data_IF_379951348356
#
_entry.id   IF_379951348356
#
_cell.length_a   1.000
_cell.length_b   1.000
_cell.length_c   1.000
_cell.angle_alpha   90.00
_cell.angle_beta   90.00
_cell.angle_gamma   90.00
#
_symmetry.space_group_name_H-M   'P 1'
#
loop_
_entity.id
_entity.type
_entity.pdbx_description
1 polymer ?
#
# COMPACT_ATOMS: atom_id res chain seq x y z
N UNK A 1 -1.60 -15.58 16.66
CA UNK A 1 -1.16 -14.88 17.75
C UNK A 1 -0.87 -15.60 19.32
N UNK A 2 0.18 -15.44 20.36
CA UNK A 2 -0.81 -16.00 21.86
C UNK A 2 -1.43 -15.09 22.62
N UNK A 3 -1.84 -13.74 21.71
CA UNK A 3 -3.20 -13.06 22.72
C UNK A 3 -4.25 -13.05 21.59
N UNK A 4 -4.54 -13.85 20.86
CA UNK A 4 -5.24 -13.85 19.83
C UNK A 4 -6.16 -12.76 18.69
N UNK A 5 -4.77 -11.60 19.30
CA UNK A 5 -4.80 -10.17 18.63
C UNK A 5 -5.38 -10.11 17.02
N UNK A 6 -5.08 -10.76 16.08
CA UNK A 6 -5.61 -11.34 14.83
C UNK A 6 -6.98 -11.40 14.63
N UNK A 7 -7.58 -12.31 15.44
CA UNK A 7 -8.82 -12.92 15.51
C UNK A 7 -9.89 -11.90 15.91
N UNK A 8 -9.26 -11.13 16.68
CA UNK A 8 -9.97 -9.84 17.06
C UNK A 8 -10.00 -8.33 15.98
N UNK A 9 -8.81 -8.52 15.65
CA UNK A 9 -9.00 -7.42 14.08
C UNK A 9 -9.55 -7.70 12.87
N UNK A 10 -9.70 -9.56 12.87
CA UNK A 10 -10.33 -9.87 11.88
C UNK A 10 -12.26 -10.01 12.42
N UNK A 11 -12.58 -10.23 13.33
CA UNK A 11 -13.82 -9.44 14.37
C UNK A 11 -14.03 -8.36 13.98
N UNK A 12 -12.64 -7.05 13.69
CA UNK A 12 -13.68 -5.84 13.46
C UNK A 12 -14.01 -5.80 11.87
N UNK A 13 -13.33 -6.20 11.52
CA UNK A 13 -13.64 -6.23 10.01
C UNK A 13 -14.44 -6.96 9.27
N UNK A 14 -14.74 -8.37 9.54
CA UNK A 14 -15.64 -9.10 9.06
C UNK A 14 -16.98 -9.66 10.12
N UNK A 15 -18.30 -9.79 9.58
CA UNK A 15 -18.95 -10.41 10.29
C UNK A 15 -18.44 -12.22 10.10
N UNK A 16 -19.75 -12.51 10.72
CA UNK A 16 -18.90 -14.58 11.11
C UNK A 16 -19.32 -14.77 9.52
N UNK A 17 -20.26 -14.22 8.79
CA UNK A 17 -20.66 -15.29 7.87
C UNK A 17 -19.85 -14.67 6.60
N UNK A 18 -19.49 -13.40 6.54
CA UNK A 18 -18.21 -12.90 5.54
C UNK A 18 -16.80 -13.41 5.86
N UNK A 19 -16.55 -14.23 7.28
CA UNK A 19 -15.27 -14.36 7.47
C UNK A 19 -15.39 -15.78 6.98
N UNK A 20 -16.79 -16.70 7.38
CA UNK A 20 -16.96 -17.91 6.64
C UNK A 20 -16.32 -18.00 5.05
N UNK A 21 -17.41 -17.30 4.59
CA UNK A 21 -16.89 -16.88 2.89
C UNK A 21 -15.85 -16.34 2.62
N UNK A 22 -15.21 -15.31 3.23
CA UNK A 22 -13.92 -15.09 3.00
C UNK A 22 -12.57 -16.19 2.88
N UNK A 23 -12.90 -17.05 4.07
CA UNK A 23 -11.94 -18.21 4.10
C UNK A 23 -12.07 -19.27 2.92
N UNK A 24 -13.33 -19.33 2.11
CA UNK A 24 -13.21 -20.14 1.21
C UNK A 24 -13.13 -19.49 -0.16
N UNK A 25 -12.45 -18.34 -0.64
CA UNK A 25 -12.29 -17.47 -1.38
C UNK A 25 -10.51 -17.45 -1.95
N UNK A 26 -10.13 -17.56 -2.98
CA UNK A 26 -9.01 -17.74 -3.60
C UNK A 26 -8.81 -16.44 -3.80
N UNK A 27 -7.35 -15.97 -3.79
CA UNK A 27 -6.41 -15.30 -4.46
C UNK A 27 -5.86 -14.58 -6.39
N UNK A 28 -7.02 -16.19 -6.81
CA UNK A 28 -7.47 -15.98 -8.07
C UNK A 28 -8.65 -15.84 -8.39
N UNK A 29 -8.93 -15.06 -9.31
CA UNK A 29 -10.65 -14.87 -9.67
C UNK A 29 -11.63 -15.73 -9.71
N UNK A 30 -12.20 -15.61 -9.55
CA UNK A 30 -13.57 -16.61 -9.37
C UNK A 30 -15.14 -16.04 -9.49
N UNK A 31 -16.15 -16.61 -10.37
CA UNK A 31 -16.89 -16.44 -10.95
C UNK A 31 -18.07 -16.46 -9.42
N UNK A 32 -18.95 -15.95 -9.61
CA UNK A 32 -20.16 -15.69 -8.32
C UNK A 32 -20.60 -17.27 -8.52
N UNK A 33 -21.27 -17.97 -9.50
CA UNK A 33 -21.18 -19.52 -9.50
C UNK A 33 -20.23 -20.37 -9.33
N UNK A 34 -18.98 -20.11 -9.17
CA UNK A 34 -17.96 -20.82 -8.66
C UNK A 34 -17.99 -20.82 -7.10
N UNK A 35 -18.08 -19.61 -6.12
CA UNK A 35 -18.08 -19.40 -5.22
C UNK A 35 -19.12 -20.01 -4.77
N UNK A 36 -20.62 -19.75 -5.03
CA UNK A 36 -21.90 -20.54 -4.98
C UNK A 36 -22.10 -21.77 -5.01
N UNK A 37 -21.30 -22.40 -5.50
CA UNK A 37 -20.85 -23.96 -5.80
C UNK A 37 -20.18 -24.38 -4.84
N UNK A 38 -18.94 -23.25 -4.66
CA UNK A 38 -17.82 -24.18 -3.42
C UNK A 38 -18.56 -24.04 -1.83
N UNK A 39 -19.23 -23.34 -1.92
CA UNK A 39 -20.24 -22.84 -0.12
C UNK A 39 -21.43 -23.61 -0.38
N UNK A 40 -22.15 -24.12 -1.34
CA UNK A 40 -23.64 -25.11 -1.21
C UNK A 40 -24.88 -23.68 -1.02
N UNK A 41 -24.23 -22.66 -1.76
CA UNK A 41 -25.06 -21.31 -1.34
C UNK A 41 -26.01 -21.02 -2.80
N UNK A 42 -26.65 -20.21 -2.50
CA UNK A 42 -27.87 -19.45 -3.97
C UNK A 42 -26.97 -18.26 -4.59
N UNK A 43 -26.69 -17.89 -6.08
CA UNK A 43 -25.66 -17.13 -6.19
C UNK A 43 -26.32 -16.12 -5.51
N UNK A 44 -27.36 -15.45 -5.45
CA UNK A 44 -27.70 -14.13 -5.06
C UNK A 44 -27.67 -13.87 -3.90
N UNK A 45 -27.61 -14.70 -2.52
CA UNK A 45 -26.97 -14.71 -1.33
C UNK A 45 -25.61 -14.25 -1.51
N UNK A 46 -24.54 -15.24 -2.32
CA UNK A 46 -23.27 -15.08 -2.53
C UNK A 46 -22.91 -13.81 -3.20
N UNK A 47 -23.35 -13.11 -3.87
CA UNK A 47 -23.77 -11.53 -4.55
C UNK A 47 -24.10 -11.03 -3.67
N UNK A 48 -24.56 -10.83 -2.74
CA UNK A 48 -24.93 -9.91 -1.88
C UNK A 48 -23.73 -9.54 -0.47
N UNK A 49 -23.18 -10.59 -0.60
CA UNK A 49 -22.25 -11.05 0.64
C UNK A 49 -21.03 -10.72 -0.15
N UNK A 50 -20.75 -11.07 -1.20
CA UNK A 50 -19.72 -10.63 -1.91
C UNK A 50 -19.34 -8.81 -1.90
N UNK A 51 -20.32 -8.66 -2.28
CA UNK A 51 -20.77 -6.83 -2.63
C UNK A 51 -20.47 -6.18 -1.54
N UNK A 52 -20.82 -6.59 -0.70
CA UNK A 52 -20.95 -6.18 1.22
C UNK A 52 -19.13 -5.86 1.41
N UNK A 53 -18.71 -6.78 1.54
CA UNK A 53 -17.64 -7.27 1.65
C UNK A 53 -16.44 -6.44 0.82
N UNK A 54 -16.48 -6.19 -0.68
CA UNK A 54 -15.89 -5.44 -1.46
C UNK A 54 -15.87 -3.76 -0.99
N UNK A 55 -17.69 -3.47 -0.43
CA UNK A 55 -17.90 -1.96 -0.31
C UNK A 55 -16.82 -1.67 1.24
N UNK A 56 -16.88 -2.61 2.08
CA UNK A 56 -15.98 -2.95 3.35
C UNK A 56 -13.97 -2.82 2.58
N UNK A 57 -14.04 -3.07 1.38
CA UNK A 57 -12.64 -2.85 1.10
C UNK A 57 -12.00 -4.37 1.14
N UNK A 58 -12.91 -5.46 1.86
CA UNK A 58 -12.31 -6.70 2.44
C UNK A 58 -11.72 -7.74 1.44
N UNK A 59 -12.43 -7.44 0.17
CA UNK A 59 -11.79 -8.38 -0.96
C UNK A 59 -12.36 -7.19 -2.45
N UNK A 60 -12.04 -7.85 -3.44
CA UNK A 60 -11.67 -7.21 -4.85
C UNK A 60 -12.09 -7.88 -6.08
N UNK A 61 -12.75 -7.18 -6.66
CA UNK A 61 -13.83 -7.37 -8.23
C UNK A 61 -12.99 -6.92 -9.13
N UNK A 62 -13.23 -8.07 -10.35
CA UNK A 62 -12.58 -7.72 -11.91
C UNK A 62 -13.43 -8.04 -12.87
N UNK A 63 -13.66 -7.13 -13.86
CA UNK A 63 -14.58 -7.61 -15.11
C UNK A 63 -13.82 -8.25 -15.55
N UNK A 64 -14.00 -9.75 -16.34
CA UNK A 64 -13.49 -10.61 -17.28
C UNK A 64 -14.52 -10.55 -18.21
N UNK A 65 -13.73 -10.51 -19.29
CA UNK A 65 -14.38 -10.69 -20.94
C UNK A 65 -15.36 -12.64 -20.58
N UNK A 66 -16.15 -12.44 -21.13
CA UNK A 66 -17.05 -13.61 -20.75
C UNK A 66 -17.73 -14.48 -19.67
N UNK A 67 -16.80 -13.51 -18.81
CA UNK A 67 -17.22 -14.27 -17.11
C UNK A 67 -18.19 -13.37 -16.54
N UNK A 68 -18.04 -11.97 -16.66
CA UNK A 68 -18.71 -11.00 -15.72
C UNK A 68 -17.95 -10.37 -15.04
N UNK A 69 -18.62 -10.57 -13.50
CA UNK A 69 -17.89 -10.20 -12.72
C UNK A 69 -16.91 -11.09 -11.54
N UNK A 70 -15.74 -11.15 -11.67
CA UNK A 70 -15.10 -12.29 -10.97
C UNK A 70 -14.30 -10.85 -9.32
N UNK A 71 -14.15 -12.10 -8.61
CA UNK A 71 -14.04 -11.85 -6.99
C UNK A 71 -12.72 -12.98 -6.57
N UNK A 72 -11.99 -12.00 -5.85
CA UNK A 72 -10.65 -12.87 -5.61
C UNK A 72 -10.97 -11.76 -3.90
N UNK A 73 -9.99 -12.67 -3.11
CA UNK A 73 -9.82 -12.43 -1.67
C UNK A 73 -7.85 -11.46 -1.93
N UNK A 74 -7.91 -10.57 -1.50
CA UNK A 74 -6.66 -9.53 -1.15
C UNK A 74 -5.76 -9.73 -0.27
N UNK A 75 -4.36 -9.55 -0.28
CA UNK A 75 -3.65 -9.58 0.89
C UNK A 75 -4.36 -8.88 2.17
N UNK A 76 -3.59 -9.27 2.95
CA UNK A 76 -3.99 -8.23 4.55
C UNK A 76 -3.07 -7.13 4.48
N UNK A 77 -1.97 -6.49 3.91
CA UNK A 77 -1.34 -5.73 3.85
C UNK A 77 -0.64 -5.25 2.02
N UNK A 78 -0.95 -4.44 1.66
CA UNK A 78 -0.85 -4.08 0.14
C UNK A 78 -2.03 -4.74 -0.18
N UNK A 79 -3.05 -4.85 0.69
CA UNK A 79 -4.56 -5.38 0.52
C UNK A 79 -5.13 -4.67 1.22
N UNK A 80 -6.57 -5.46 2.16
CA UNK A 80 -7.22 -4.49 2.24
C UNK A 80 -7.20 -4.19 4.15
N UNK A 81 -5.97 -3.90 4.39
CA UNK A 81 -5.54 -2.82 5.41
C UNK A 81 -5.85 -1.85 4.58
N UNK A 82 -5.01 -1.76 3.97
CA UNK A 82 -5.22 0.20 3.24
C UNK A 82 -6.69 0.81 2.64
N UNK A 83 -7.27 -0.31 2.44
CA UNK A 83 -8.66 0.24 2.38
C UNK A 83 -9.49 0.61 3.35
N UNK A 84 -8.56 0.16 3.94
CA UNK A 84 -9.61 0.79 5.95
C UNK A 84 -9.17 2.61 6.18
N UNK A 85 -8.30 2.57 5.18
CA UNK A 85 -7.27 4.15 5.32
C UNK A 85 -8.37 5.55 5.59
N UNK A 86 -9.82 5.29 5.59
CA UNK A 86 -11.08 6.23 5.10
C UNK A 86 -11.59 5.82 6.46
N UNK A 87 -11.87 4.06 7.25
CA UNK A 87 -12.24 3.82 8.17
C UNK A 87 -11.87 3.96 9.55
N UNK A 88 -10.27 3.56 9.56
CA UNK A 88 -9.74 3.37 10.41
C UNK A 88 -9.92 4.16 11.85
N UNK A 89 -10.23 3.51 12.99
CA UNK A 89 -10.48 4.15 14.13
C UNK A 89 -9.24 3.87 14.99
N UNK A 90 -9.61 4.26 16.13
CA UNK A 90 -8.09 4.12 17.32
C UNK A 90 -8.30 2.84 18.07
N UNK A 91 -9.43 2.26 18.18
CA UNK A 91 -9.52 0.27 18.19
C UNK A 91 -8.90 -0.75 17.00
N UNK A 92 -8.91 0.17 15.87
CA UNK A 92 -8.44 -0.85 14.87
C UNK A 92 -6.62 -0.49 14.40
N UNK A 93 -6.51 0.88 15.03
CA UNK A 93 -4.93 1.17 14.97
C UNK A 93 -4.18 0.51 16.67
N UNK A 94 -5.06 0.21 17.52
CA UNK A 94 -4.27 -0.51 18.77
C UNK A 94 -4.37 -1.78 18.42
N UNK A 95 -5.63 -2.85 17.86
CA UNK A 95 -5.39 -3.67 17.67
C UNK A 95 -4.37 -4.01 16.59
N UNK A 96 -4.33 -3.69 15.15
CA UNK A 96 -3.42 -3.34 14.16
C UNK A 96 -1.72 -3.39 15.20
N UNK A 97 -1.58 -2.54 15.64
CA UNK A 97 -0.16 -2.12 16.45
C UNK A 97 -0.09 -3.71 17.66
N UNK A 98 -0.69 -3.95 18.11
CA UNK A 98 -0.50 -5.13 19.14
C UNK A 98 0.06 -6.36 17.84
N UNK A 99 -1.06 -6.68 16.99
CA UNK A 99 -1.14 -7.41 15.59
C UNK A 99 0.52 -7.64 15.34
N UNK A 100 1.19 -6.11 14.67
CA UNK A 100 1.99 -6.11 14.62
C UNK A 100 3.18 -6.18 15.05
N UNK A 101 3.64 -6.14 16.31
CA UNK A 101 4.33 -6.11 17.72
C UNK A 101 4.84 -7.86 17.79
N UNK A 102 3.33 -8.37 18.20
CA UNK A 102 3.39 -9.83 17.90
C UNK A 102 3.79 -10.91 17.05
N UNK A 103 3.60 -10.36 15.52
CA UNK A 103 3.91 -11.65 14.93
C UNK A 103 3.55 -10.74 12.81
N UNK A 104 3.47 -9.70 13.00
CA UNK A 104 3.18 -9.11 11.49
C UNK A 104 4.42 -8.89 11.37
N UNK A 105 5.12 -8.17 12.24
CA UNK A 105 6.80 -7.55 12.09
C UNK A 105 7.57 -8.77 11.31
N UNK A 106 7.07 -10.27 11.66
CA UNK A 106 8.29 -11.05 10.67
C UNK A 106 7.75 -11.05 9.36
N UNK A 107 6.90 -10.62 8.88
CA UNK A 107 6.23 -10.80 6.96
C UNK A 107 7.45 -9.67 6.42
N UNK A 108 7.97 -8.66 7.72
CA UNK A 108 8.91 -7.27 6.85
C UNK A 108 10.64 -8.32 7.11
N UNK A 109 10.29 -9.40 7.63
CA UNK A 109 11.60 -9.99 8.14
C UNK A 109 12.30 -11.63 6.76
N UNK A 110 11.49 -11.35 6.01
CA UNK A 110 11.59 -12.46 4.70
C UNK A 110 11.06 -12.35 3.56
N UNK A 111 12.42 -12.80 2.90
CA UNK A 111 12.13 -12.60 1.33
C UNK A 111 11.33 -13.80 0.25
N UNK A 112 10.80 -13.04 -1.03
CA UNK A 112 11.08 -11.44 -1.29
C UNK A 112 10.66 -10.32 -0.40
N UNK A 113 11.22 -8.82 -0.34
CA UNK A 113 10.07 -8.04 -0.12
C UNK A 113 9.13 -7.87 -0.52
N UNK A 114 8.16 -6.91 0.57
CA UNK A 114 6.39 -6.86 -0.14
C UNK A 114 6.72 -5.75 -1.23
N UNK A 115 7.71 -4.64 -0.69
CA UNK A 115 7.77 -3.44 -1.19
C UNK A 115 9.27 -3.08 -1.70
N UNK A 116 9.80 -2.30 -2.54
CA UNK A 116 10.24 -1.58 -3.39
C UNK A 116 10.56 -0.18 -3.54
N UNK A 117 11.81 0.10 -3.44
CA UNK A 117 11.94 1.54 -3.04
C UNK A 117 12.82 1.89 -4.32
N UNK A 118 11.79 3.37 -5.24
CA UNK A 118 11.44 4.02 -6.27
C UNK A 118 12.41 5.74 -6.35
N UNK A 119 13.42 5.79 -6.86
CA UNK A 119 13.73 6.85 -6.84
C UNK A 119 12.61 8.41 -8.13
N UNK A 120 12.89 9.38 -7.72
CA UNK A 120 12.56 10.15 -8.62
C UNK A 120 13.53 11.13 -9.03
N UNK A 121 13.71 11.04 -10.24
CA UNK A 121 14.31 11.13 -11.66
C UNK A 121 15.32 13.02 -11.73
N UNK A 122 15.11 13.74 -10.12
CA UNK A 122 15.28 14.95 -10.49
C UNK A 122 17.33 14.86 -10.72
N UNK A 123 17.54 13.98 -10.66
CA UNK A 123 19.30 13.63 -10.26
C UNK A 123 19.77 12.33 -11.03
N UNK A 124 19.00 11.65 -11.89
CA UNK A 124 18.93 10.11 -12.83
C UNK A 124 19.97 11.06 -13.78
N UNK A 125 20.79 9.67 -14.57
CA UNK A 125 21.23 10.74 -16.25
C UNK A 125 20.03 10.54 -17.06
N UNK A 126 19.74 11.05 -17.86
CA UNK A 126 18.37 10.83 -18.91
C UNK A 126 18.81 9.69 -19.96
N UNK A 127 19.87 9.50 -19.97
CA UNK A 127 20.77 8.01 -20.82
C UNK A 127 20.51 6.99 -20.07
N UNK A 128 20.01 6.23 -18.94
CA UNK A 128 19.10 5.10 -18.39
C UNK A 128 18.18 4.88 -18.42
N UNK A 129 17.46 4.41 -19.68
CA UNK A 129 15.93 3.98 -20.01
C UNK A 129 15.81 2.19 -20.16
N UNK A 130 16.80 1.30 -18.98
CA UNK A 130 16.93 0.25 -19.24
C UNK A 130 16.39 -0.75 -17.95
N UNK A 131 15.91 0.51 -16.86
CA UNK A 131 15.09 0.14 -15.87
C UNK A 131 13.36 0.94 -15.80
N UNK A 132 12.82 1.47 -16.73
CA UNK A 132 11.50 2.34 -16.43
C UNK A 132 10.64 2.56 -14.90
N UNK A 133 10.74 0.73 -14.89
CA UNK A 133 10.22 0.67 -13.48
C UNK A 133 10.60 0.80 -12.04
N UNK A 134 12.02 1.42 -12.13
CA UNK A 134 12.87 2.02 -11.25
C UNK A 134 12.51 3.61 -10.88
N UNK A 135 12.14 3.85 -11.84
CA UNK A 135 11.27 5.54 -11.84
C UNK A 135 9.95 5.59 -11.23
N UNK A 136 9.98 6.51 -10.30
CA UNK A 136 8.43 7.00 -10.05
C UNK A 136 7.78 7.44 -10.60
N UNK A 137 8.36 8.33 -11.63
CA UNK A 137 7.32 9.66 -12.61
C UNK A 137 7.11 8.43 -13.87
N UNK A 138 7.98 7.56 -14.16
CA UNK A 138 7.39 6.52 -15.16
C UNK A 138 5.72 6.02 -14.56
N UNK A 139 5.11 5.76 -13.53
CA UNK A 139 4.45 5.07 -13.57
C UNK A 139 3.23 6.47 -13.63
N UNK A 140 3.32 8.09 -12.82
CA UNK A 140 2.63 8.64 -13.08
C UNK A 140 2.68 9.33 -14.39
N UNK A 141 3.45 9.00 -15.25
CA UNK A 141 3.24 9.59 -16.84
C UNK A 141 2.78 8.77 -17.38
N UNK A 142 2.79 7.30 -16.87
CA UNK A 142 1.66 5.90 -17.97
C UNK A 142 0.37 6.15 -17.56
N UNK A 143 -0.27 6.65 -16.46
CA UNK A 143 -1.43 6.96 -15.86
C UNK A 143 -2.26 7.88 -16.60
N UNK A 144 -3.74 7.53 -16.48
CA UNK A 144 -4.42 8.61 -17.16
C UNK A 144 -5.05 9.17 -16.22
N UNK A 145 -5.32 9.09 -14.74
CA UNK A 145 -6.10 9.82 -13.65
C UNK A 145 -4.90 9.53 -12.61
N UNK A 146 -5.21 10.04 -11.44
CA UNK A 146 -4.20 9.79 -10.14
C UNK A 146 -5.15 10.85 -9.08
N UNK A 147 -4.63 10.48 -7.99
CA UNK A 147 -5.65 10.55 -6.89
C UNK A 147 -4.82 10.39 -5.47
N UNK A 148 -4.98 10.77 -4.76
CA UNK A 148 -3.95 10.90 -2.93
C UNK A 148 -5.27 10.51 -1.89
N UNK A 149 -4.46 10.12 -1.28
CA UNK A 149 -4.92 9.04 0.18
C UNK A 149 -4.33 9.73 0.90
N UNK A 150 -5.10 9.86 2.57
CA UNK A 150 -3.95 10.08 3.34
C UNK A 150 -3.32 8.58 3.58
N UNK A 151 -2.01 8.63 4.41
CA UNK A 151 -1.17 7.05 4.51
C UNK A 151 -1.57 6.77 6.10
N UNK A 152 -2.45 5.32 5.74
CA UNK A 152 -2.87 4.86 6.54
C UNK A 152 -1.83 4.84 7.89
N UNK A 153 -1.01 4.24 7.82
CA UNK A 153 0.23 4.13 8.40
C UNK A 153 0.35 5.40 9.13
N UNK A 154 0.49 6.85 8.63
CA UNK A 154 0.43 8.03 9.82
C UNK A 154 -1.06 7.65 10.58
N UNK A 155 -1.88 8.01 9.87
CA UNK A 155 -3.19 7.88 10.93
C UNK A 155 -3.41 7.15 11.80
N UNK A 156 -3.08 5.90 11.29
CA UNK A 156 -2.91 4.74 12.67
C UNK A 156 -2.43 5.48 13.77
N UNK A 157 -0.75 5.62 13.70
CA UNK A 157 0.14 6.13 14.76
C UNK A 157 -0.41 7.48 15.04
N UNK A 158 -0.93 8.07 14.52
CA UNK A 158 -1.81 9.20 15.23
C UNK A 158 -2.73 8.81 16.01
N UNK A 159 -3.73 8.01 15.72
CA UNK A 159 -4.87 7.93 16.69
C UNK A 159 -4.05 7.32 18.15
N UNK A 160 -2.91 6.35 18.04
CA UNK A 160 -2.60 5.99 19.40
C UNK A 160 -1.43 6.54 20.23
N UNK A 161 -1.48 8.28 19.64
CA UNK A 161 -0.44 9.29 20.00
C UNK A 161 0.96 8.95 19.92
N UNK A 162 1.39 7.80 18.83
CA UNK A 162 2.41 7.99 18.03
C UNK A 162 2.91 8.48 16.35
N UNK A 163 1.98 9.58 16.30
CA UNK A 163 2.08 10.08 14.97
C UNK A 163 3.55 11.02 14.97
N UNK A 164 3.97 10.80 13.46
CA UNK A 164 4.96 12.08 13.24
C UNK A 164 4.26 13.15 12.62
N UNK A 165 5.32 13.98 12.56
CA UNK A 165 4.55 15.77 11.63
C UNK A 165 4.63 15.64 9.96
N UNK A 166 5.39 14.40 9.59
CA UNK A 166 4.86 14.57 7.86
C UNK A 166 3.76 14.60 7.51
N UNK A 167 3.96 14.90 6.41
CA UNK A 167 2.46 15.33 5.37
C UNK A 167 1.66 13.87 5.14
N UNK A 168 0.42 13.91 6.09
CA UNK A 168 -0.43 13.12 5.68
C UNK A 168 -1.18 12.28 4.64
N UNK A 169 -1.18 13.40 3.84
CA UNK A 169 -1.87 13.39 2.24
C UNK A 169 -1.19 13.16 1.22
N UNK A 170 -0.34 11.95 1.38
CA UNK A 170 0.60 11.74 0.23
C UNK A 170 0.48 10.08 -0.29
N UNK A 171 -0.36 9.52 -0.02
CA UNK A 171 -0.34 7.81 -0.57
C UNK A 171 -1.17 8.16 -1.89
N UNK A 172 0.02 8.00 -2.86
CA UNK A 172 -0.67 7.98 -4.40
C UNK A 172 -1.22 7.18 -4.96
N UNK A 173 -2.10 7.41 -5.45
CA UNK A 173 -2.74 5.91 -6.51
C UNK A 173 -3.18 6.62 -7.83
N UNK A 174 -3.16 5.80 -8.65
CA UNK A 174 -2.98 6.07 -10.33
C UNK A 174 -3.84 4.65 -11.21
N UNK A 175 -4.27 5.01 -12.15
CA UNK A 175 -4.98 4.34 -12.96
C UNK A 175 -4.70 4.50 -14.41
N UNK A 176 -4.54 3.82 -15.46
CA UNK A 176 -5.20 3.88 -16.79
C UNK A 176 -6.31 3.91 -17.52
N UNK A 177 -6.97 3.73 -16.35
CA UNK A 177 -8.27 4.19 -16.68
C UNK A 177 -8.88 5.75 -16.45
N UNK A 178 -9.18 6.36 -17.53
CA UNK A 178 -9.77 7.74 -17.28
C UNK A 178 -11.03 7.86 -16.13
N UNK A 179 -10.91 8.96 -15.36
CA UNK A 179 -11.75 9.40 -14.08
C UNK A 179 -12.20 8.37 -12.82
N UNK A 180 -10.79 7.46 -13.03
CA UNK A 180 -11.33 6.40 -11.80
C UNK A 180 -11.14 6.72 -10.51
N UNK A 181 -11.03 7.69 -10.11
CA UNK A 181 -10.73 8.19 -9.17
C UNK A 181 -12.28 9.58 -8.61
N UNK A 182 -12.99 9.66 -9.83
CA UNK A 182 -13.73 10.74 -9.75
C UNK A 182 -14.87 11.01 -9.16
N UNK A 183 -15.32 9.89 -8.56
CA UNK A 183 -17.09 8.87 -8.01
C UNK A 183 -16.60 8.43 -6.44
N UNK A 184 -15.29 8.63 -5.93
CA UNK A 184 -14.83 7.98 -4.66
C UNK A 184 -15.02 9.55 -3.57
N UNK A 185 -15.44 8.84 -2.07
CA UNK A 185 -15.20 10.07 -1.33
C UNK A 185 -14.17 9.98 -0.53
N UNK A 186 -13.25 9.06 -0.55
CA UNK A 186 -12.04 9.05 0.07
C UNK A 186 -11.07 8.72 -0.46
N UNK A 187 -11.16 9.24 -1.68
CA UNK A 187 -9.88 9.26 -2.72
C UNK A 187 -9.76 10.96 -3.23
N UNK A 188 -9.12 11.86 -3.31
CA UNK A 188 -9.21 12.84 -3.85
C UNK A 188 -8.40 12.66 -5.30
N UNK A 189 -8.85 13.09 -6.28
CA UNK A 189 -8.97 13.20 -7.49
C UNK A 189 -7.61 14.62 -7.36
N UNK A 190 -6.78 14.51 -8.29
CA UNK A 190 -5.61 15.72 -8.15
C UNK A 190 -4.83 15.00 -9.85
N UNK A 191 -4.63 16.09 -10.34
CA UNK A 191 -3.80 16.69 -11.62
C UNK A 191 -2.27 15.78 -11.60
N UNK A 192 -1.84 15.10 -13.02
CA UNK A 192 -0.81 15.10 -12.69
C UNK A 192 0.28 15.85 -12.29
N UNK A 193 0.48 16.73 -12.53
CA UNK A 193 1.18 17.79 -11.97
C UNK A 193 1.37 17.89 -10.43
N UNK A 194 -0.09 17.90 -9.84
CA UNK A 194 -0.53 17.80 -8.42
C UNK A 194 0.56 16.57 -7.73
N UNK A 195 0.20 15.19 -8.45
CA UNK A 195 0.79 14.18 -8.06
C UNK A 195 2.14 13.84 -7.80
N UNK A 196 3.12 14.57 -9.30
CA UNK A 196 4.70 15.11 -9.51
C UNK A 196 4.74 16.00 -8.22
N UNK A 197 4.16 17.23 -7.79
CA UNK A 197 4.23 18.27 -6.72
C UNK A 197 4.33 17.60 -5.60
N UNK A 198 3.80 16.24 -5.05
CA UNK A 198 3.60 15.49 -3.74
C UNK A 198 4.71 14.68 -3.66
N UNK A 199 4.87 13.59 -4.78
CA UNK A 199 6.35 13.01 -4.76
C UNK A 199 7.61 14.03 -4.38
N UNK A 200 7.58 15.21 -5.27
CA UNK A 200 8.63 16.25 -4.92
C UNK A 200 8.76 17.17 -3.72
N UNK A 201 7.46 17.14 -2.79
CA UNK A 201 7.56 17.75 -1.48
C UNK A 201 8.07 16.32 -0.46
N UNK A 202 7.42 15.28 -0.53
CA UNK A 202 7.76 14.19 -0.21
C UNK A 202 9.10 13.92 -0.09
N UNK A 203 9.96 13.68 -1.08
CA UNK A 203 11.52 13.62 -1.22
C UNK A 203 12.42 15.04 -0.91
N UNK A 204 11.60 16.33 -0.89
CA UNK A 204 11.99 17.56 0.46
C UNK A 204 11.97 16.83 1.83
N UNK A 205 11.15 16.39 2.39
CA UNK A 205 10.84 15.96 3.35
C UNK A 205 11.88 14.52 4.19
N UNK A 206 12.40 14.38 2.98
CA UNK A 206 13.16 12.72 3.69
C UNK A 206 12.45 11.56 3.39
N UNK A 207 11.62 11.60 3.13
CA UNK A 207 10.28 10.47 2.91
C UNK A 207 10.71 9.75 1.79
N UNK A 208 11.00 8.08 1.84
CA UNK A 208 10.89 7.36 0.74
C UNK A 208 10.09 6.78 -0.06
N UNK A 209 10.06 6.69 -1.52
CA UNK A 209 9.13 6.15 -2.48
C UNK A 209 9.11 5.17 -2.18
N UNK A 210 7.99 4.01 -2.49
CA UNK A 210 7.80 2.94 -2.41
C UNK A 210 6.93 2.29 -3.02
N UNK A 211 7.02 1.12 -3.71
CA UNK A 211 5.61 0.71 -4.07
C UNK A 211 5.31 -1.24 -4.10
N UNK A 212 4.49 -1.75 -4.60
CA UNK A 212 4.91 -3.57 -4.16
C UNK A 212 6.16 -3.78 -5.47
N UNK A 213 7.01 -4.95 -4.78
CA UNK A 213 7.58 -5.26 -5.47
C UNK A 213 7.30 -6.03 -6.28
N UNK A 214 6.71 -5.71 -7.39
CA UNK A 214 6.71 -6.35 -8.91
C UNK A 214 6.94 -5.76 -9.85
N UNK A 215 7.23 -6.16 -11.30
CA UNK A 215 7.04 -5.34 -12.32
C UNK A 215 6.05 -4.74 -13.39
N UNK A 216 4.78 -5.60 -13.04
CA UNK A 216 3.84 -4.99 -13.27
C UNK A 216 2.62 -4.93 -12.47
N UNK A 217 1.13 -4.50 -13.01
CA UNK A 217 0.46 -3.76 -11.94
C UNK A 217 0.59 -2.88 -10.88
N UNK A 218 1.35 -2.23 -11.07
CA UNK A 218 1.86 -1.01 -10.06
C UNK A 218 0.87 0.08 -10.36
N UNK A 219 -0.37 0.15 -9.31
CA UNK A 219 -0.83 1.25 -9.04
C UNK A 219 -0.95 2.37 -8.21
N UNK A 220 0.46 2.24 -7.25
CA UNK A 220 0.27 2.91 -6.27
C UNK A 220 1.36 3.27 -5.69
N UNK A 221 1.93 4.73 -5.14
CA UNK A 221 3.10 5.03 -4.36
C UNK A 221 3.14 5.02 -3.06
N UNK A 222 4.00 4.45 -2.39
CA UNK A 222 3.49 5.33 -0.71
C UNK A 222 4.43 5.92 -0.29
N UNK A 223 4.56 7.13 0.09
CA UNK A 223 6.08 8.12 0.27
C UNK A 223 6.30 7.87 2.59
N UNK A 224 6.70 6.82 2.09
CA UNK A 224 7.00 5.68 3.38
C UNK A 224 8.03 6.82 4.30
N UNK A 225 8.22 6.86 5.82
CA UNK A 225 9.01 7.25 6.64
C UNK A 225 9.35 6.11 7.60
N UNK A 226 10.62 6.19 8.48
CA UNK A 226 10.44 5.09 9.82
C UNK A 226 9.73 5.07 10.75
N UNK A 227 9.28 6.41 11.11
CA UNK A 227 8.68 6.93 11.88
C UNK A 227 7.32 5.88 12.39
N UNK A 228 6.27 5.53 10.95
CA UNK A 228 4.95 5.55 10.94
C UNK A 228 4.75 3.85 10.28
N UNK A 229 5.72 4.23 8.69
CA UNK A 229 5.52 3.10 7.83
C UNK A 229 5.50 1.90 8.47
N UNK A 230 4.37 0.72 8.80
CA UNK A 230 4.13 -1.11 8.69
C UNK A 230 5.78 -1.40 8.00
N UNK A 231 6.04 -1.02 6.84
CA UNK A 231 6.89 -1.32 6.07
C UNK A 231 8.22 -0.79 6.52
N UNK A 232 8.90 0.97 6.43
CA UNK A 232 10.12 0.71 6.52
C UNK A 232 10.50 0.87 8.39
N UNK A 233 9.84 0.81 9.23
CA UNK A 233 9.97 0.71 10.89
C UNK A 233 10.52 -0.63 11.29
N UNK A 234 10.13 -1.97 10.33
CA UNK A 234 10.66 -3.26 10.33
C UNK A 234 12.59 -3.09 10.45
N UNK A 235 12.80 -2.24 9.29
CA UNK A 235 14.23 -2.06 9.04
C UNK A 235 14.67 -1.47 10.31
N UNK A 236 14.47 0.06 10.83
CA UNK A 236 15.04 0.14 11.91
C UNK A 236 15.06 -0.25 13.11
N UNK A 237 13.98 -0.63 13.31
CA UNK A 237 13.42 -1.62 15.38
C UNK A 237 13.75 -2.63 14.85
N UNK A 238 14.19 -3.75 13.90
CA UNK A 238 14.00 -5.23 13.89
C UNK A 238 15.63 -5.15 13.42
N UNK A 239 16.21 -4.32 12.83
CA UNK A 239 17.45 -4.30 11.77
C UNK A 239 17.71 -5.10 10.73
N UNK A 240 16.34 -5.41 10.57
CA UNK A 240 15.96 -6.04 8.81
C UNK A 240 15.96 -5.18 7.81
N UNK A 241 17.35 -5.63 7.34
CA UNK A 241 17.61 -4.89 6.09
C UNK A 241 16.53 -5.15 4.65
N UNK A 242 16.19 -6.38 4.81
CA UNK A 242 15.45 -7.00 3.79
C UNK A 242 13.76 -6.49 3.85
N UNK A 243 13.75 -5.66 4.85
CA UNK A 243 12.06 -5.44 4.92
C UNK A 243 11.99 -4.34 3.57
N UNK A 244 12.62 -4.00 2.97
CA UNK A 244 11.75 -3.32 1.92
C UNK A 244 13.45 -3.43 0.52
N UNK A 245 12.86 -4.33 -0.63
CA UNK A 245 13.61 -4.51 -1.40
C UNK A 245 14.40 -2.96 -1.80
N UNK A 246 15.96 -2.59 -1.74
CA UNK A 246 16.87 -1.84 -2.28
C UNK A 246 16.21 -1.31 -3.69
N UNK A 247 16.44 0.04 -3.88
CA UNK A 247 16.74 0.36 -5.29
C UNK A 247 17.83 0.05 -5.76
N UNK A 248 17.76 -0.30 -7.22
CA UNK A 248 18.96 -0.83 -7.80
C UNK A 248 19.89 1.09 -8.43
N UNK A 249 19.62 2.07 -7.84
CA UNK A 249 20.13 3.15 -7.66
C UNK A 249 20.68 3.56 -6.26
N UNK A 250 21.59 3.86 -6.28
CA UNK A 250 22.69 4.77 -4.94
C UNK A 250 22.96 6.03 -5.17
N UNK A 251 22.98 6.66 -4.17
CA UNK A 251 23.34 8.47 -4.15
C UNK A 251 24.35 8.49 -3.87
N UNK A 252 25.49 9.45 -5.67
CA UNK A 252 26.40 9.36 -5.32
C UNK A 252 26.44 11.27 -4.74
N UNK A 253 27.70 11.56 -3.52
CA UNK A 253 28.03 13.14 -3.60
C UNK A 253 29.02 13.52 -4.35
N UNK A 254 28.35 14.81 -5.62
CA UNK A 254 29.34 15.81 -5.88
C UNK A 254 30.51 16.13 -5.16
N UNK A 255 31.84 15.52 -5.47
CA UNK A 255 32.49 16.17 -4.06
C UNK A 255 32.92 17.62 -4.49
N UNK A 256 32.59 18.13 -5.69
CA UNK A 256 33.04 19.43 -5.84
C UNK A 256 31.98 20.38 -5.24
N UNK A 257 30.71 20.08 -5.10
CA UNK A 257 29.80 20.95 -4.39
C UNK A 257 29.19 20.55 -2.87
N UNK A 258 30.04 19.28 -2.47
CA UNK A 258 29.97 18.80 -1.12
C UNK A 258 30.48 19.48 -0.16
N UNK A 259 29.89 20.26 0.98
CA UNK A 259 30.58 20.77 1.72
C UNK A 259 30.35 19.91 3.58
N UNK A 260 30.47 18.65 3.09
CA UNK A 260 30.87 17.80 4.38
C UNK A 260 29.56 18.54 5.05
N UNK A 261 28.68 18.66 5.21
CA UNK A 261 27.41 19.39 6.43
C UNK A 261 26.56 18.02 7.06
N UNK A 262 26.71 16.77 6.41
CA UNK A 262 26.84 15.68 6.62
C UNK A 262 25.13 15.24 6.65
N UNK A 263 24.15 16.26 6.28
CA UNK A 263 22.82 16.27 6.06
C UNK A 263 22.52 15.03 5.26
N UNK A 264 23.29 14.41 4.30
CA UNK A 264 23.28 12.93 3.63
C UNK A 264 23.10 12.17 4.59
N UNK A 265 24.17 12.02 6.08
CA UNK A 265 23.78 10.85 6.29
C UNK A 265 22.29 11.05 7.10
N UNK A 266 22.14 11.95 7.97
CA UNK A 266 20.24 12.01 8.55
C UNK A 266 19.52 11.79 7.56
N UNK A 267 19.81 11.81 6.62
CA UNK A 267 18.53 11.71 5.20
C UNK A 267 18.62 10.00 4.58
N UNK A 268 19.61 9.53 5.02
CA UNK A 268 19.65 8.20 4.42
C UNK A 268 19.66 7.04 5.25
N UNK A 269 18.44 6.56 5.12
CA UNK A 269 17.61 5.48 5.75
C UNK A 269 18.36 4.01 5.49
N UNK A 270 19.73 3.83 4.71
CA UNK A 270 20.46 3.21 4.43
C UNK A 270 21.60 2.87 4.39
#
# INVERSE_FOLDING_TARGET
>A
TKSGVELKLLAKLFTPEEANLASTLSLEHQSIKTIADKNDAGESEIKSLLIRMVKKGLIDLKREEGKGFTFFLIPFVVGFYERQNARIDKEFAELFEAYYKESFYKTMIVDPSVHRIIPVEKTIPVNIDVMPYEKASTYIDNANSWGVLKCICRVQKKLIGQGCDHPVENCLVFSTRPGAFDRTDDIRSISKEEALGILAEADREGLVHSTNNTQEEVNYICNCCTCSCGVLRGMVKYGSLDSIARSDFYAVADQNLCNACEICIDRCLF
#
